data_IF_109098776655
#
_entry.id   IF_109098776655
#
_cell.length_a   1.000
_cell.length_b   1.000
_cell.length_c   1.000
_cell.angle_alpha   90.00
_cell.angle_beta   90.00
_cell.angle_gamma   90.00
#
_symmetry.space_group_name_H-M   'P 1'
#
loop_
_entity.id
_entity.type
_entity.pdbx_description
1 polymer ?
#
# COMPACT_ATOMS: atom_id res chain seq x y z
N UNK A 1 35.98 -21.06 -15.65
CA UNK A 1 34.97 -22.26 -15.34
C UNK A 1 33.42 -21.69 -14.56
N UNK A 2 32.50 -22.11 -15.38
CA UNK A 2 31.05 -21.97 -14.98
C UNK A 2 30.19 -22.94 -15.44
N UNK A 3 30.35 -24.39 -14.70
CA UNK A 3 29.35 -25.60 -14.69
C UNK A 3 27.91 -25.26 -14.53
N UNK A 4 27.63 -25.66 -15.95
CA UNK A 4 25.84 -26.47 -15.64
C UNK A 4 25.05 -26.15 -15.41
N UNK A 5 23.99 -25.38 -15.32
CA UNK A 5 22.54 -25.62 -14.80
C UNK A 5 21.57 -26.34 -16.19
N UNK A 6 21.69 -27.49 -16.21
CA UNK A 6 20.98 -28.38 -17.03
C UNK A 6 19.50 -27.79 -17.27
N UNK A 7 18.75 -26.96 -18.33
CA UNK A 7 17.62 -27.13 -19.24
C UNK A 7 17.36 -28.71 -19.21
N UNK A 8 15.80 -28.52 -18.34
CA UNK A 8 15.95 -30.30 -18.41
C UNK A 8 14.76 -29.46 -19.65
N UNK A 9 15.17 -30.93 -20.45
CA UNK A 9 15.02 -30.92 -21.97
C UNK A 9 13.84 -32.32 -21.76
N UNK A 10 12.65 -31.53 -22.57
CA UNK A 10 11.66 -32.52 -23.33
C UNK A 10 11.95 -33.04 -24.36
N UNK A 11 11.78 -33.91 -24.74
CA UNK A 11 12.04 -34.59 -26.25
C UNK A 11 10.43 -34.84 -26.99
N UNK A 12 10.24 -33.56 -27.72
CA UNK A 12 9.39 -34.43 -28.71
C UNK A 12 9.64 -34.62 -29.74
N UNK A 13 9.75 -35.94 -30.79
CA UNK A 13 10.42 -36.52 -32.08
C UNK A 13 10.09 -36.32 -33.43
N UNK A 14 9.78 -34.68 -33.61
CA UNK A 14 9.95 -33.89 -35.03
C UNK A 14 10.40 -32.67 -34.78
N UNK A 15 11.93 -32.61 -34.58
CA UNK A 15 12.39 -31.99 -36.35
C UNK A 15 12.10 -30.11 -35.99
N UNK A 16 11.58 -29.15 -35.74
CA UNK A 16 11.19 -28.26 -35.70
C UNK A 16 11.02 -27.47 -33.97
N UNK A 17 12.91 -27.09 -33.75
CA UNK A 17 12.71 -26.10 -32.72
C UNK A 17 12.89 -24.56 -33.19
N UNK A 18 11.47 -24.19 -33.10
CA UNK A 18 10.71 -22.77 -32.38
C UNK A 18 10.49 -22.96 -31.04
N UNK A 19 11.63 -21.53 -30.40
CA UNK A 19 11.41 -21.41 -28.85
C UNK A 19 10.46 -21.17 -29.05
N UNK A 20 9.01 -21.32 -28.99
CA UNK A 20 8.05 -21.02 -28.42
C UNK A 20 7.89 -19.80 -27.09
N UNK A 21 8.16 -18.62 -27.80
CA UNK A 21 8.59 -17.40 -26.89
C UNK A 21 7.00 -17.37 -26.69
N UNK A 22 7.14 -17.41 -24.87
CA UNK A 22 6.03 -16.91 -24.31
C UNK A 22 5.23 -15.15 -24.74
N UNK A 23 4.21 -15.63 -25.51
CA UNK A 23 4.22 -14.27 -25.90
C UNK A 23 3.03 -14.01 -24.51
N UNK A 24 3.71 -12.80 -23.80
CA UNK A 24 2.90 -12.91 -22.09
C UNK A 24 1.59 -12.35 -22.43
N UNK A 25 1.42 -10.96 -23.84
CA UNK A 25 -0.30 -11.15 -24.22
C UNK A 25 -1.20 -12.54 -24.30
N UNK A 26 -0.65 -13.32 -24.83
CA UNK A 26 -1.21 -14.20 -24.71
C UNK A 26 -1.71 -15.54 -23.92
N UNK A 27 -0.88 -15.71 -22.92
CA UNK A 27 -0.79 -16.02 -21.78
C UNK A 27 -2.28 -15.61 -20.48
N UNK A 28 -2.16 -14.39 -20.69
CA UNK A 28 -2.97 -13.62 -19.18
C UNK A 28 -4.62 -13.47 -20.14
N UNK A 29 -4.52 -14.09 -21.20
CA UNK A 29 -6.11 -14.24 -21.37
C UNK A 29 -6.43 -15.70 -21.22
N UNK A 30 -5.67 -16.99 -20.92
CA UNK A 30 -5.93 -17.81 -20.80
C UNK A 30 -6.66 -17.62 -19.14
N UNK A 31 -8.02 -18.67 -19.22
CA UNK A 31 -8.49 -18.23 -17.83
C UNK A 31 -8.27 -18.92 -16.84
N UNK A 32 -7.49 -19.84 -16.84
CA UNK A 32 -6.46 -20.64 -15.34
C UNK A 32 -5.48 -19.41 -14.91
N UNK A 33 -5.13 -18.65 -15.78
CA UNK A 33 -3.91 -17.44 -15.24
C UNK A 33 -5.46 -16.48 -14.51
N UNK A 34 -6.35 -16.05 -15.35
CA UNK A 34 -7.24 -15.09 -14.78
C UNK A 34 -7.54 -15.53 -13.21
N UNK A 35 -8.28 -16.47 -13.11
CA UNK A 35 -8.73 -17.31 -12.40
C UNK A 35 -7.75 -17.50 -11.19
N UNK A 36 -5.80 -17.49 -11.20
CA UNK A 36 -5.16 -17.92 -10.60
C UNK A 36 -4.78 -16.23 -9.94
N UNK A 37 -5.30 -15.42 -10.42
CA UNK A 37 -4.80 -13.84 -10.52
C UNK A 37 -5.91 -13.68 -9.58
N UNK A 38 -7.44 -13.94 -9.83
CA UNK A 38 -8.91 -13.70 -8.62
C UNK A 38 -8.43 -14.02 -7.22
N UNK A 39 -7.32 -15.71 -7.41
CA UNK A 39 -7.55 -16.18 -6.22
C UNK A 39 -6.30 -15.14 -5.63
N UNK A 40 -5.27 -15.13 -6.09
CA UNK A 40 -4.27 -14.71 -5.64
C UNK A 40 -4.98 -12.97 -4.65
N UNK A 41 -5.78 -12.50 -5.81
CA UNK A 41 -5.77 -10.91 -5.18
C UNK A 41 -7.13 -11.02 -3.96
N UNK A 42 -7.89 -12.18 -3.91
CA UNK A 42 -8.94 -12.55 -2.69
C UNK A 42 -7.99 -12.86 -1.52
N UNK A 43 -6.82 -14.01 -1.76
CA UNK A 43 -5.71 -14.33 -0.63
C UNK A 43 -5.29 -12.55 0.01
N UNK A 44 -4.82 -11.78 -0.69
CA UNK A 44 -4.14 -10.75 -1.00
C UNK A 44 -4.49 -9.52 0.56
N UNK A 45 -6.34 -9.52 -0.29
CA UNK A 45 -7.29 -8.77 0.57
C UNK A 45 -7.28 -9.45 1.74
N UNK A 46 -7.84 -10.67 2.07
CA UNK A 46 -7.96 -11.54 2.93
C UNK A 46 -7.06 -11.56 3.96
N UNK A 47 -5.65 -11.15 3.75
CA UNK A 47 -4.40 -11.32 4.41
C UNK A 47 -3.84 -9.98 5.06
N UNK A 48 -4.66 -8.74 4.34
CA UNK A 48 -4.66 -7.53 4.48
C UNK A 48 -5.65 -7.33 5.57
N UNK A 49 -6.60 -7.58 5.22
CA UNK A 49 -7.92 -7.24 6.12
C UNK A 49 -7.70 -8.11 7.97
N UNK A 50 -7.01 -9.54 7.74
CA UNK A 50 -6.65 -10.16 9.09
C UNK A 50 -5.43 -9.04 9.94
N UNK A 51 -4.33 -9.00 9.03
CA UNK A 51 -3.20 -7.39 9.05
C UNK A 51 -3.68 -6.44 10.17
N UNK A 52 -4.54 -6.08 9.51
CA UNK A 52 -5.47 -4.78 9.47
C UNK A 52 -6.26 -4.97 10.90
N UNK A 53 -7.16 -6.00 11.03
CA UNK A 53 -8.14 -5.79 12.12
C UNK A 53 -6.85 -6.24 13.44
N UNK A 54 -6.01 -6.90 13.20
CA UNK A 54 -5.84 -7.44 14.24
C UNK A 54 -4.50 -6.58 15.28
N UNK A 55 -4.05 -5.68 13.99
CA UNK A 55 -3.07 -5.39 14.56
C UNK A 55 -2.42 -3.65 14.24
N UNK A 56 -3.89 -3.21 13.61
CA UNK A 56 -3.92 -1.88 12.95
C UNK A 56 -5.28 -0.99 13.72
N UNK A 57 -6.28 -1.61 13.15
CA UNK A 57 -7.33 -0.52 13.62
C UNK A 57 -7.48 -0.85 15.23
N UNK A 58 -7.59 0.77 15.74
CA UNK A 58 -7.62 1.40 16.76
C UNK A 58 -5.98 1.21 17.73
N UNK A 59 -4.43 0.55 17.18
CA UNK A 59 -3.89 1.17 17.32
C UNK A 59 -3.00 2.55 16.79
N UNK A 60 -2.63 1.95 15.78
CA UNK A 60 -2.12 2.99 14.49
C UNK A 60 -2.52 2.70 13.42
N UNK A 61 -3.56 3.62 13.54
CA UNK A 61 -4.48 3.33 12.15
C UNK A 61 -4.31 5.10 11.78
N UNK A 62 -4.41 4.81 9.87
CA UNK A 62 -4.39 5.85 9.28
C UNK A 62 -5.33 7.45 9.93
N UNK A 63 -6.37 6.58 10.26
CA UNK A 63 -7.27 7.74 10.58
C UNK A 63 -6.97 8.34 11.68
N UNK A 64 -6.55 7.97 12.75
CA UNK A 64 -6.12 8.14 14.21
C UNK A 64 -5.01 9.21 13.81
N UNK A 65 -4.32 9.24 12.46
CA UNK A 65 -2.89 10.30 12.19
C UNK A 65 -3.68 11.78 11.53
N UNK A 66 -4.83 10.67 10.91
CA UNK A 66 -5.40 12.05 10.23
C UNK A 66 -6.05 13.29 11.06
N UNK A 67 -6.43 12.60 12.23
CA UNK A 67 -7.50 13.22 13.46
C UNK A 67 -6.61 13.77 13.95
N UNK A 68 -5.32 12.77 14.70
CA UNK A 68 -4.18 14.12 15.23
C UNK A 68 -3.43 15.22 14.44
N UNK A 69 -2.80 14.96 13.00
CA UNK A 69 -3.01 16.27 12.39
C UNK A 69 -4.14 17.60 12.19
N UNK A 70 -5.30 16.98 11.98
CA UNK A 70 -6.34 18.09 12.00
C UNK A 70 -6.21 18.86 13.28
N UNK A 71 -6.69 18.31 14.25
CA UNK A 71 -6.45 18.57 15.62
C UNK A 71 -4.98 19.77 15.98
N UNK A 72 -3.72 19.22 15.11
CA UNK A 72 -2.54 19.85 15.58
C UNK A 72 -2.63 21.31 14.84
N UNK A 73 -2.99 21.41 13.41
CA UNK A 73 -3.25 22.33 12.14
C UNK A 73 -4.61 23.07 12.75
N UNK A 74 -5.76 22.76 13.32
CA UNK A 74 -6.56 23.61 13.46
C UNK A 74 -7.62 23.88 12.62
N UNK A 75 -7.49 22.89 11.23
CA UNK A 75 -8.40 22.38 9.62
C UNK A 75 -8.39 20.86 9.34
N UNK A 76 -9.43 20.82 8.78
CA UNK A 76 -9.44 19.62 7.86
C UNK A 76 -8.88 19.40 6.82
N UNK A 77 -7.97 17.94 7.13
CA UNK A 77 -7.07 17.91 5.86
C UNK A 77 -7.66 17.92 4.30
N UNK A 78 -6.77 18.18 3.08
CA UNK A 78 -7.48 18.03 2.14
C UNK A 78 -8.04 17.32 1.39
N UNK A 79 -7.98 16.05 1.60
CA UNK A 79 -8.63 14.61 1.58
C UNK A 79 -9.92 14.25 2.22
N UNK A 80 -10.82 14.34 1.67
CA UNK A 80 -12.56 14.12 2.19
C UNK A 80 -12.07 12.83 3.17
N UNK A 81 -13.09 13.20 4.05
CA UNK A 81 -13.26 11.79 5.50
C UNK A 81 -13.71 10.57 4.47
N UNK A 82 -14.37 10.59 3.29
CA UNK A 82 -14.86 9.26 2.80
C UNK A 82 -14.14 8.55 2.53
N UNK A 83 -12.52 9.19 1.26
CA UNK A 83 -11.70 8.46 1.31
C UNK A 83 -10.73 8.28 2.30
N UNK A 84 -10.93 8.73 3.28
CA UNK A 84 -9.80 8.23 3.82
C UNK A 84 -10.52 7.14 5.29
N UNK A 85 -11.82 7.29 5.13
CA UNK A 85 -13.12 6.28 5.88
C UNK A 85 -12.53 6.83 7.19
N UNK A 86 -12.39 7.93 7.80
CA UNK A 86 -12.14 8.84 8.79
C UNK A 86 -13.93 9.05 9.01
N UNK A 87 -13.94 8.89 10.37
CA UNK A 87 -15.70 8.92 11.14
C UNK A 87 -16.23 7.52 10.97
N UNK A 88 -15.72 6.64 10.22
CA UNK A 88 -15.81 5.16 10.51
C UNK A 88 -15.52 4.57 11.43
N UNK A 89 -16.03 3.10 12.11
CA UNK A 89 -15.33 1.84 13.19
C UNK A 89 -15.26 1.18 12.75
N UNK A 90 -14.24 0.28 13.59
CA UNK A 90 -13.51 -1.07 12.98
C UNK A 90 -13.00 -0.92 11.62
N UNK A 91 -12.70 -2.06 10.88
CA UNK A 91 -12.71 -2.15 9.15
C UNK A 91 -13.19 -1.65 8.52
N UNK A 92 -14.58 -1.00 8.67
CA UNK A 92 -15.04 -0.27 7.80
C UNK A 92 -13.98 1.29 7.72
N UNK A 93 -13.09 1.74 8.26
CA UNK A 93 -12.36 2.63 8.05
C UNK A 93 -11.27 2.28 6.75
N UNK A 94 -10.93 1.01 6.84
CA UNK A 94 -10.01 0.38 5.60
C UNK A 94 -10.79 0.71 4.16
N UNK A 95 -11.92 0.11 3.84
CA UNK A 95 -12.59 -0.56 3.01
C UNK A 95 -12.59 0.36 1.45
N UNK A 96 -12.48 1.65 1.83
CA UNK A 96 -12.68 2.88 0.63
C UNK A 96 -10.86 2.72 0.13
N UNK A 97 -9.64 3.29 1.59
CA UNK A 97 -8.46 2.99 1.11
C UNK A 97 -8.10 1.62 0.33
N UNK A 98 -8.78 0.77 1.00
CA UNK A 98 -8.29 -0.55 0.09
C UNK A 98 -8.36 -0.81 -1.37
N UNK A 99 -10.37 -0.45 -1.73
CA UNK A 99 -10.47 -0.21 -2.97
C UNK A 99 -9.74 0.77 -3.91
N UNK A 100 -9.46 1.76 -3.52
CA UNK A 100 -8.38 2.94 -3.88
C UNK A 100 -6.65 1.97 -4.09
N UNK A 101 -6.41 1.44 -3.47
CA UNK A 101 -4.97 0.76 -3.01
C UNK A 101 -5.32 -0.64 -4.22
N UNK A 102 -6.28 -1.29 -3.99
CA UNK A 102 -6.55 -2.20 -5.62
C UNK A 102 -6.59 -1.46 -7.36
N UNK A 103 -7.39 -0.13 -7.34
CA UNK A 103 -7.31 0.44 -8.17
C UNK A 103 -5.72 1.00 -8.62
N UNK A 104 -5.26 1.50 -7.91
CA UNK A 104 -3.97 1.90 -8.22
C UNK A 104 -2.68 0.98 -8.46
N UNK A 105 -3.08 -0.54 -7.65
CA UNK A 105 -1.97 -1.45 -7.97
C UNK A 105 -2.35 -1.77 -9.53
N UNK A 106 -3.79 -2.39 -9.41
CA UNK A 106 -4.21 -2.83 -11.00
C UNK A 106 -3.67 -1.88 -12.13
N UNK A 107 -3.85 -0.98 -12.39
CA UNK A 107 -3.58 0.33 -12.69
C UNK A 107 -2.05 0.49 -13.17
N UNK A 108 -0.99 0.20 -12.19
CA UNK A 108 0.10 0.03 -12.55
C UNK A 108 0.50 -0.85 -12.93
N UNK A 109 -0.46 -2.02 -12.96
CA UNK A 109 -0.08 -2.94 -13.77
C UNK A 109 0.07 -2.92 -15.50
N UNK A 110 -1.15 -2.44 -15.52
CA UNK A 110 -1.99 -2.18 -16.83
C UNK A 110 -0.94 -1.40 -17.61
N UNK A 111 -0.54 -0.33 -16.95
CA UNK A 111 0.97 0.91 -17.11
C UNK A 111 2.02 -0.19 -17.57
N UNK A 112 2.28 -0.88 -16.86
CA UNK A 112 3.62 -1.80 -17.15
C UNK A 112 3.55 -2.51 -18.33
N UNK A 113 2.17 -2.40 -19.17
CA UNK A 113 2.27 -3.64 -20.17
C UNK A 113 2.01 -2.66 -21.20
N UNK A 114 2.21 -1.25 -21.56
CA UNK A 114 2.21 -0.47 -22.42
C UNK A 114 3.42 0.23 -22.68
N UNK A 115 3.65 0.29 -23.80
CA UNK A 115 4.97 0.40 -24.45
C UNK A 115 5.87 1.62 -23.73
N UNK A 116 6.94 1.45 -23.74
CA UNK A 116 7.87 2.32 -22.90
C UNK A 116 7.74 3.91 -23.26
N UNK A 117 7.55 4.35 -24.78
CA UNK A 117 7.19 5.57 -24.81
C UNK A 117 6.10 6.18 -24.02
N UNK A 118 4.55 5.09 -24.11
CA UNK A 118 3.44 5.58 -23.20
C UNK A 118 3.67 5.62 -21.65
N UNK A 119 4.36 4.84 -21.48
CA UNK A 119 4.79 4.75 -20.31
C UNK A 119 5.52 5.86 -19.62
N UNK A 120 6.59 6.15 -20.39
CA UNK A 120 6.96 7.81 -19.93
C UNK A 120 6.26 8.78 -20.02
N UNK A 121 5.31 8.61 -21.08
CA UNK A 121 4.09 10.01 -21.28
C UNK A 121 3.18 9.93 -20.02
N UNK A 122 2.78 9.19 -19.56
CA UNK A 122 1.93 8.93 -18.13
C UNK A 122 2.82 9.00 -17.01
N UNK A 123 4.15 9.32 -16.94
CA UNK A 123 4.98 9.33 -15.69
C UNK A 123 5.33 10.85 -16.07
N UNK A 124 5.48 11.19 -17.41
CA UNK A 124 5.98 13.03 -17.18
C UNK A 124 4.29 13.64 -17.23
N UNK A 125 3.25 13.10 -17.69
CA UNK A 125 2.14 13.89 -17.38
C UNK A 125 1.66 13.94 -15.79
N UNK A 126 2.03 12.69 -15.21
CA UNK A 126 1.24 12.89 -13.58
C UNK A 126 2.85 13.73 -12.92
N UNK A 127 4.03 13.63 -12.97
CA UNK A 127 4.30 14.36 -12.68
C UNK A 127 4.83 16.03 -13.00
N UNK A 128 4.07 16.61 -14.50
CA UNK A 128 3.54 17.65 -14.36
C UNK A 128 2.52 18.19 -13.90
N UNK A 129 1.60 17.07 -13.92
CA UNK A 129 0.62 17.19 -13.12
C UNK A 129 0.52 17.90 -11.41
N UNK A 130 1.63 17.53 -10.94
CA UNK A 130 1.96 17.39 -9.51
C UNK A 130 2.52 18.61 -9.42
N UNK A 131 3.78 19.27 -10.59
CA UNK A 131 4.06 20.39 -10.16
C UNK A 131 3.05 21.34 -10.40
N UNK A 132 2.17 21.49 -11.49
CA UNK A 132 1.12 22.07 -11.59
C UNK A 132 0.41 22.83 -10.29
N UNK A 133 0.02 21.44 -9.53
CA UNK A 133 -0.98 21.42 -8.32
C UNK A 133 0.07 22.04 -6.80
N UNK A 134 1.35 21.50 -6.95
CA UNK A 134 1.83 21.90 -6.13
C UNK A 134 2.06 23.54 -6.15
N UNK A 135 2.98 24.27 -7.21
CA UNK A 135 3.20 25.47 -7.33
C UNK A 135 2.55 26.06 -8.46
N UNK A 136 1.57 25.57 -9.01
CA UNK A 136 1.45 26.59 -10.53
C UNK A 136 -0.13 27.64 -9.45
N UNK A 137 -0.56 27.20 -8.32
CA UNK A 137 -1.28 28.15 -8.06
C UNK A 137 -0.69 29.41 -7.29
N UNK A 138 0.68 29.26 -6.63
CA UNK A 138 1.47 30.18 -5.98
C UNK A 138 2.25 30.64 -7.11
N UNK A 139 2.23 30.51 -8.22
CA UNK A 139 3.14 31.02 -9.67
C UNK A 139 2.37 31.88 -10.07
N UNK A 140 0.66 31.74 -10.42
CA UNK A 140 -0.40 32.19 -11.39
C UNK A 140 -0.58 33.54 -9.87
N UNK A 141 -0.51 33.53 -8.95
CA UNK A 141 -0.96 34.09 -8.25
C UNK A 141 0.11 35.31 -7.76
N UNK A 142 1.06 34.89 -7.37
CA UNK A 142 2.62 35.63 -7.27
C UNK A 142 2.55 36.44 -8.55
N UNK A 143 2.74 35.86 -10.04
CA UNK A 143 3.38 36.72 -11.12
C UNK A 143 1.62 37.57 -11.42
N UNK A 144 0.40 37.43 -11.23
CA UNK A 144 -0.18 38.02 -11.24
C UNK A 144 -0.21 39.65 -10.69
N UNK A 145 0.50 39.11 -9.37
CA UNK A 145 0.27 40.20 -8.16
C UNK A 145 1.63 40.94 -9.03
N UNK A 146 2.54 40.30 -9.47
CA UNK A 146 3.58 41.80 -10.00
C UNK A 146 2.75 42.57 -11.11
N UNK A 147 2.18 41.41 -11.76
CA UNK A 147 1.96 41.88 -13.66
C UNK A 147 1.25 43.09 -13.27
N UNK A 148 -0.14 43.52 -12.12
CA UNK A 148 -1.17 44.14 -11.72
C UNK A 148 -0.44 45.57 -10.91
N UNK A 149 0.35 44.91 -10.29
CA UNK A 149 1.49 45.73 -9.24
C UNK A 149 2.55 46.48 -10.03
N UNK A 150 2.43 46.39 -11.15
CA UNK A 150 4.21 46.33 -11.52
C UNK A 150 5.54 46.50 -10.43
N UNK A 151 5.40 45.72 -9.73
CA UNK A 151 6.73 45.75 -9.00
C UNK A 151 7.07 44.04 -8.86
N UNK A 152 8.58 43.99 -9.44
CA UNK A 152 9.41 42.96 -9.17
C UNK A 152 9.53 42.60 -7.61
N UNK A 153 8.89 41.79 -7.29
CA UNK A 153 8.98 41.36 -5.48
C UNK A 153 9.11 40.00 -5.34
N UNK A 154 9.49 38.90 -4.44
CA UNK A 154 9.26 37.83 -4.22
C UNK A 154 7.93 37.35 -3.25
N UNK A 155 7.57 36.52 -3.45
CA UNK A 155 6.09 35.98 -2.99
C UNK A 155 5.60 36.66 -1.40
N UNK A 156 4.96 37.07 -1.20
CA UNK A 156 4.45 37.41 0.04
C UNK A 156 3.86 36.53 0.87
N UNK A 157 3.43 36.75 2.33
CA UNK A 157 3.04 35.70 2.94
C UNK A 157 1.39 34.99 2.69
N UNK A 158 0.88 35.38 2.37
CA UNK A 158 -0.52 35.45 1.66
C UNK A 158 -0.14 35.02 0.20
N UNK A 159 1.06 35.11 -0.88
CA UNK A 159 1.05 33.99 -1.67
C UNK A 159 1.49 32.93 -1.80
N UNK A 160 2.75 32.48 -0.64
CA UNK A 160 3.07 31.87 0.06
C UNK A 160 2.22 30.69 0.95
N UNK A 161 1.03 31.09 1.06
CA UNK A 161 0.06 30.27 2.00
C UNK A 161 -0.77 29.34 1.47
N UNK A 162 -0.80 30.08 -0.19
CA UNK A 162 -1.08 29.02 -1.26
C UNK A 162 -0.28 27.80 -1.38
N UNK A 163 0.72 27.31 -1.06
CA UNK A 163 1.72 26.33 -0.66
C UNK A 163 1.27 25.50 0.48
N UNK A 164 0.22 26.09 1.53
CA UNK A 164 -0.32 25.10 2.09
C UNK A 164 -1.51 23.99 2.01
N UNK A 165 -2.43 24.19 1.33
CA UNK A 165 -3.35 23.13 0.83
C UNK A 165 -2.58 21.67 0.16
N UNK A 166 -1.96 22.33 -0.76
CA UNK A 166 -0.64 21.33 -2.10
C UNK A 166 0.21 20.12 -0.96
N UNK A 167 0.79 21.29 -0.09
CA UNK A 167 1.63 20.20 0.99
C UNK A 167 0.83 19.21 1.84
N UNK A 168 -0.11 19.95 2.36
CA UNK A 168 -1.11 18.69 2.99
C UNK A 168 -2.01 18.28 2.25
N UNK A 169 -2.00 18.29 0.84
CA UNK A 169 -2.63 17.14 0.19
C UNK A 169 -1.42 15.99 -0.34
N UNK A 170 -0.51 16.64 0.16
CA UNK A 170 1.05 15.30 -0.10
C UNK A 170 1.37 14.30 1.00
N UNK A 171 1.18 15.38 2.03
CA UNK A 171 1.34 14.61 3.86
C UNK A 171 0.10 13.78 3.55
N UNK A 172 -1.40 13.78 3.27
CA UNK A 172 -2.47 13.47 3.33
C UNK A 172 -2.10 12.15 2.12
N UNK A 173 -1.93 11.82 1.39
CA UNK A 173 -1.56 11.00 0.42
C UNK A 173 -0.81 10.20 0.76
N UNK A 174 0.75 10.97 0.65
CA UNK A 174 2.08 9.99 1.59
C UNK A 174 1.73 8.83 3.14
N UNK A 175 0.72 9.27 3.95
CA UNK A 175 0.18 8.86 5.10
C UNK A 175 -0.81 7.21 4.48
N UNK A 176 -1.82 7.96 3.32
CA UNK A 176 -2.71 7.11 2.79
C UNK A 176 -2.24 5.81 1.95
N UNK A 177 -1.11 6.34 1.13
CA UNK A 177 -0.19 5.44 0.58
C UNK A 177 0.72 4.47 1.19
N UNK A 178 1.24 4.72 2.40
CA UNK A 178 2.03 4.12 3.11
C UNK A 178 1.63 2.69 3.81
N UNK A 179 -0.09 2.93 3.80
CA UNK A 179 -0.73 2.30 5.02
C UNK A 179 -1.23 1.02 3.68
N UNK A 180 -1.22 1.50 2.02
CA UNK A 180 -1.91 0.97 1.57
C UNK A 180 -1.26 0.00 0.40
N UNK A 181 0.48 -0.13 0.81
CA UNK A 181 1.82 -0.35 0.48
C UNK A 181 1.58 -2.09 -0.01
N UNK A 182 1.47 -2.74 0.61
CA UNK A 182 1.13 -4.12 1.07
C UNK A 182 0.60 -4.67 -0.31
N UNK A 183 -0.90 -3.98 -0.33
CA UNK A 183 -1.89 -3.89 -1.17
C UNK A 183 -1.45 -3.29 -2.56
N UNK A 184 -0.95 -2.21 -2.88
CA UNK A 184 -0.77 -1.63 -4.17
C UNK A 184 0.30 -2.62 -4.77
N UNK A 185 1.58 -3.06 -4.39
CA UNK A 185 2.60 -4.20 -4.90
C UNK A 185 2.15 -5.01 -4.56
N UNK A 186 0.97 -5.81 -3.92
CA UNK A 186 0.14 -7.01 -4.02
C UNK A 186 -0.51 -7.19 -5.44
N UNK A 187 -1.42 -6.37 -5.13
CA UNK A 187 -2.17 -6.35 -6.84
C UNK A 187 -1.42 -6.15 -7.50
N UNK A 188 -0.17 -5.23 -8.34
CA UNK A 188 0.66 -4.79 -8.86
C UNK A 188 1.68 -6.12 -9.40
N UNK A 189 1.82 -7.20 -8.50
CA UNK A 189 2.39 -8.29 -8.79
C UNK A 189 1.99 -9.17 -9.16
N UNK A 190 0.49 -9.45 -8.36
CA UNK A 190 -0.39 -10.56 -9.25
C UNK A 190 -0.64 -10.10 -10.51
N UNK A 191 -1.60 -8.90 -11.15
CA UNK A 191 -1.60 -8.85 -12.60
C UNK A 191 -0.80 -8.10 -13.37
N UNK A 192 0.11 -7.83 -13.01
CA UNK A 192 1.98 -7.42 -13.60
C UNK A 192 2.76 -8.59 -13.84
N UNK A 193 2.34 -10.41 -13.50
CA UNK A 193 3.11 -11.07 -13.24
C UNK A 193 4.35 -10.82 -12.66
N UNK A 194 4.78 -10.41 -11.70
CA UNK A 194 5.88 -9.89 -10.83
C UNK A 194 6.20 -10.04 -9.71
N UNK A 195 7.14 -10.89 -9.89
CA UNK A 195 7.72 -12.20 -8.01
C UNK A 195 8.38 -11.10 -7.82
N UNK A 196 9.42 -9.78 -8.16
CA UNK A 196 9.82 -8.73 -7.55
C UNK A 196 8.85 -7.44 -6.61
N UNK A 197 7.50 -7.68 -6.98
CA UNK A 197 6.39 -7.06 -6.32
C UNK A 197 5.47 -7.36 -5.26
N UNK A 198 5.53 -8.78 -5.44
CA UNK A 198 5.27 -10.08 -4.57
C UNK A 198 6.11 -9.78 -3.67
N UNK A 199 7.08 -10.04 -3.72
CA UNK A 199 8.72 -9.89 -2.56
C UNK A 199 8.02 -8.50 -1.71
N UNK A 200 7.90 -7.24 -2.90
CA UNK A 200 7.87 -6.13 -1.81
C UNK A 200 6.43 -6.33 -1.25
N UNK A 201 5.36 -6.63 -1.55
CA UNK A 201 4.19 -7.02 -0.78
C UNK A 201 4.34 -7.39 0.69
N UNK A 202 4.94 -8.57 0.74
CA UNK A 202 4.91 -9.39 1.76
C UNK A 202 6.21 -8.48 2.91
N UNK A 203 7.30 -7.75 2.23
CA UNK A 203 8.12 -7.13 2.89
C UNK A 203 7.12 -5.81 3.59
N UNK A 204 6.42 -5.29 2.81
CA UNK A 204 5.89 -4.13 3.70
C UNK A 204 4.85 -4.43 4.70
N UNK A 205 4.19 -6.09 4.20
CA UNK A 205 3.11 -6.48 5.82
C UNK A 205 4.00 -7.02 7.09
N UNK A 206 5.37 -7.89 6.46
CA UNK A 206 6.36 -7.75 7.78
C UNK A 206 6.48 -6.70 7.84
N UNK A 207 7.05 -5.12 7.34
CA UNK A 207 7.30 -4.64 8.13
C UNK A 207 6.69 -3.92 9.22
N UNK A 208 5.11 -3.98 8.68
CA UNK A 208 3.92 -3.38 9.58
C UNK A 208 3.79 -4.32 10.92
N UNK A 209 3.76 -5.98 10.79
CA UNK A 209 3.99 -6.22 11.82
C UNK A 209 4.84 -6.38 13.31
N UNK A 210 6.29 -5.89 12.30
CA UNK A 210 7.71 -5.55 12.90
C UNK A 210 7.43 -4.30 13.97
N UNK A 211 6.83 -3.41 13.14
CA UNK A 211 6.80 -2.22 13.79
C UNK A 211 5.67 -2.22 14.84
N UNK A 212 4.39 -3.12 14.99
CA UNK A 212 3.70 -3.09 15.57
C UNK A 212 4.06 -3.86 16.68
N UNK A 213 4.81 -5.05 16.49
CA UNK A 213 5.35 -6.17 17.35
C UNK A 213 6.49 -5.41 18.15
N UNK A 214 7.55 -4.63 17.61
CA UNK A 214 8.25 -3.26 18.73
C UNK A 214 7.60 -2.50 19.64
N UNK A 215 6.60 -1.89 19.22
CA UNK A 215 5.89 -1.01 19.66
C UNK A 215 5.13 -1.84 20.89
N UNK A 216 4.68 -3.04 20.86
CA UNK A 216 4.21 -4.35 21.62
C UNK A 216 4.98 -4.46 22.81
N UNK A 217 6.46 -4.01 22.69
CA UNK A 217 7.51 -4.22 24.39
C UNK A 217 6.74 -2.82 25.04
N UNK A 218 7.15 -2.90 26.47
CA UNK A 218 6.67 -2.22 27.49
C UNK A 218 7.71 -1.03 27.67
N UNK A 219 8.93 -1.92 27.79
CA UNK A 219 9.99 -0.80 27.45
C UNK A 219 9.88 0.50 26.58
N UNK A 220 9.83 0.01 24.99
CA UNK A 220 9.43 0.91 24.01
C UNK A 220 8.39 1.61 24.25
N UNK A 221 7.17 1.45 24.60
CA UNK A 221 6.13 2.41 24.98
C UNK A 221 6.32 2.89 25.91
N UNK A 222 6.68 2.69 26.94
CA UNK A 222 7.28 3.56 28.45
C UNK A 222 8.46 4.79 27.93
N UNK A 223 9.07 4.86 26.86
CA UNK A 223 9.64 5.58 26.58
C UNK A 223 8.94 6.50 25.70
N UNK A 224 7.61 6.16 24.88
CA UNK A 224 6.79 7.05 24.18
C UNK A 224 6.47 8.02 25.29
N UNK A 225 6.33 8.07 26.75
CA UNK A 225 5.58 9.62 27.18
C UNK A 225 3.94 9.27 27.11
N UNK A 226 3.67 10.86 27.36
CA UNK A 226 2.20 10.50 27.12
C UNK A 226 1.55 10.49 25.50
N UNK A 227 2.62 10.62 24.74
CA UNK A 227 2.31 9.81 23.45
C UNK A 227 1.64 7.99 23.15
N UNK A 228 2.68 7.32 24.16
CA UNK A 228 2.00 6.11 24.35
C UNK A 228 0.83 6.06 24.68
N UNK A 229 -0.43 6.77 25.23
CA UNK A 229 -1.42 6.54 25.80
C UNK A 229 -2.34 6.73 24.79
N UNK A 230 -1.71 7.18 23.49
CA UNK A 230 -2.66 7.22 22.50
C UNK A 230 -2.61 6.39 21.71
N UNK A 231 -1.26 5.08 21.79
CA UNK A 231 -1.24 4.06 21.01
C UNK A 231 -1.47 2.82 22.02
N UNK A 232 -2.99 2.24 21.57
CA UNK A 232 -2.95 1.42 21.88
C UNK A 232 -2.38 0.00 21.27
N UNK A 233 -1.01 -0.15 22.18
CA UNK A 233 -0.41 -1.32 21.85
C UNK A 233 -1.11 -2.23 22.52
N UNK A 234 -1.21 -3.57 21.45
CA UNK A 234 -1.48 -4.68 21.91
C UNK A 234 -0.29 -5.52 22.68
N UNK A 235 -0.79 -5.43 24.08
CA UNK A 235 0.27 -6.32 24.87
C UNK A 235 1.40 -6.96 24.37
N UNK A 236 2.62 -7.49 24.91
CA UNK A 236 2.88 -9.01 24.36
C UNK A 236 2.20 -9.98 24.61
N UNK A 237 1.91 -11.07 24.72
CA UNK A 237 0.65 -11.85 24.97
C UNK A 237 1.75 -13.24 25.15
N UNK A 238 2.15 -13.19 26.84
CA UNK A 238 1.76 -14.45 27.73
C UNK A 238 0.67 -14.79 28.27
N UNK A 239 -0.48 -15.20 26.91
CA UNK A 239 -1.69 -15.07 27.42
C UNK A 239 -2.68 -16.42 27.13
N UNK A 240 -3.47 -17.31 28.38
CA UNK A 240 -3.79 -18.44 27.96
C UNK A 240 -4.47 -18.93 26.63
N UNK A 241 -4.39 -20.37 26.22
CA UNK A 241 -4.69 -20.47 25.45
C UNK A 241 -6.28 -20.13 25.05
N UNK A 242 -6.60 -20.42 24.03
CA UNK A 242 -8.26 -20.06 24.00
C UNK A 242 -8.77 -20.59 22.69
N UNK A 243 -7.86 -20.68 21.95
CA UNK A 243 -8.33 -21.33 20.26
C UNK A 243 -7.76 -22.45 20.42
N UNK A 244 -8.95 -23.42 20.07
CA UNK A 244 -9.10 -24.97 20.09
C UNK A 244 -9.24 -26.00 19.03
N UNK A 245 -9.00 -26.78 18.59
CA UNK A 245 -8.95 -27.91 17.82
C UNK A 245 -10.16 -29.26 19.01
N UNK A 246 -10.94 -29.54 18.44
CA UNK A 246 -11.95 -30.52 19.29
C UNK A 246 -11.96 -30.33 21.04
N UNK A 247 -11.97 -29.26 21.50
CA UNK A 247 -12.01 -28.52 22.56
C UNK A 247 -10.75 -28.52 23.16
N UNK A 248 -9.65 -29.28 22.64
CA UNK A 248 -8.31 -28.57 23.51
C UNK A 248 -7.48 -27.46 22.81
N UNK A 249 -7.97 -26.49 23.82
CA UNK A 249 -7.19 -25.01 23.33
C UNK A 249 -5.71 -25.21 23.10
N UNK A 250 -5.14 -24.64 22.43
CA UNK A 250 -3.99 -25.03 22.00
C UNK A 250 -3.40 -23.39 21.70
N UNK A 251 -4.01 -22.29 20.99
CA UNK A 251 -3.36 -20.91 20.46
C UNK A 251 -3.97 -19.78 21.43
N UNK A 252 -3.62 -18.95 21.65
CA UNK A 252 -4.18 -17.67 21.59
C UNK A 252 -5.13 -17.21 20.77
N UNK A 253 -6.06 -16.10 20.54
CA UNK A 253 -5.84 -15.57 19.18
C UNK A 253 -5.65 -14.87 18.58
N UNK A 254 -4.35 -14.08 19.19
CA UNK A 254 -3.50 -13.13 18.32
C UNK A 254 -2.75 -14.50 17.59
N UNK A 255 -1.97 -15.59 18.25
CA UNK A 255 -1.36 -16.55 17.34
C UNK A 255 -1.93 -17.53 16.28
N UNK A 256 -3.39 -17.68 16.26
CA UNK A 256 -4.24 -18.14 15.04
C UNK A 256 -4.00 -16.86 14.20
N UNK A 257 -4.16 -15.67 14.39
CA UNK A 257 -3.93 -14.92 13.42
C UNK A 257 -2.78 -14.79 12.67
N UNK A 258 -2.11 -14.89 13.51
CA UNK A 258 -0.70 -15.24 12.56
C UNK A 258 -0.52 -16.41 11.78
N UNK A 259 -0.66 -17.42 12.28
CA UNK A 259 -1.03 -18.54 11.16
C UNK A 259 -1.87 -18.02 10.16
N UNK A 260 -2.90 -17.63 10.69
CA UNK A 260 -4.16 -17.07 9.23
C UNK A 260 -2.94 -16.13 8.24
N UNK A 261 -2.48 -15.31 9.11
CA UNK A 261 -1.67 -14.07 7.64
C UNK A 261 -0.50 -15.45 7.11
N UNK A 262 0.12 -16.18 8.12
CA UNK A 262 0.83 -16.85 7.19
C UNK A 262 0.66 -18.02 6.01
N UNK A 263 -0.40 -18.45 6.45
CA UNK A 263 -1.20 -19.38 5.82
C UNK A 263 -1.66 -18.48 4.60
N UNK A 264 -2.42 -17.00 4.63
CA UNK A 264 -2.86 -16.28 3.35
C UNK A 264 -1.53 -16.07 2.35
N UNK A 265 -0.21 -15.86 3.24
CA UNK A 265 0.81 -15.43 2.70
C UNK A 265 1.05 -16.02 1.71
N UNK A 266 0.73 -17.67 2.52
CA UNK A 266 1.52 -18.88 1.59
C UNK A 266 0.48 -19.15 0.31
N UNK A 267 -0.77 -19.04 0.26
CA UNK A 267 -1.72 -19.38 -0.40
C UNK A 267 -1.20 -17.74 -1.47
N UNK A 268 -1.06 -16.82 -1.61
CA UNK A 268 -0.76 -15.41 -1.89
C UNK A 268 0.62 -15.83 -3.24
N UNK A 269 1.67 -16.29 -2.18
CA UNK A 269 2.78 -16.61 -2.92
C UNK A 269 2.64 -18.45 -3.96
N UNK A 270 1.77 -19.02 -3.45
CA UNK A 270 2.03 -20.46 -4.50
C UNK A 270 0.73 -20.06 -5.77
N UNK A 271 0.07 -19.16 -5.47
CA UNK A 271 -0.86 -18.57 -6.89
C UNK A 271 -0.86 -17.32 -7.10
N UNK A 272 0.62 -16.93 -7.35
CA UNK A 272 0.78 -15.90 -8.03
C UNK A 272 2.05 -15.82 -8.95
#
# INVERSE_FOLDING_TARGET
MADDVGLQRDVTVTGERSPRTLHLKLLRKQWQIISLQVIATMALVGMYLEVVSNYVVGSIDHTMLFDTIEILIGDQLPIGDWLTGEGRSGLARFFVPLVLGIVVGGGMALLAFQTPKVQQRVKLGFIVTLIVVLVGQLLLSWLTGMLFSFDLRLPNSNELSTLEWPLLMILSLMILFLYLLPVIMGVRGIWGLSRRSIAWAIGFTLLFLGIHAILAFPLINGQLGSYGDSVNVIGAQFSEPTIGIFGLMLVTKQQFALIMIAVLIMVFQESS
#
